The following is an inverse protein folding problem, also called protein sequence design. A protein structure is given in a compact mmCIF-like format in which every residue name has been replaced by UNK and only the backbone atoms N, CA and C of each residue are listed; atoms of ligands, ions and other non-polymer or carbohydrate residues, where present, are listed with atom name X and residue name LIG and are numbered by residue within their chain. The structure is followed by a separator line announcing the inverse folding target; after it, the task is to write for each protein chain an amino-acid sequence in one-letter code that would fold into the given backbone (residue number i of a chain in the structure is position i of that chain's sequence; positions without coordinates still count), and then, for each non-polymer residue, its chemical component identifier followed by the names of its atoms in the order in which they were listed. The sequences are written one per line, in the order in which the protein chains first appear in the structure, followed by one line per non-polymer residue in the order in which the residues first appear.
data_IF_496808082727
#
_entry.id   IF_496808082727
#
_cell.length_a   1.000
_cell.length_b   1.000
_cell.length_c   1.000
_cell.angle_alpha   90.00
_cell.angle_beta   90.00
_cell.angle_gamma   90.00
#
_symmetry.space_group_name_H-M   'P 1'
#
loop_
_entity.id
_entity.type
_entity.pdbx_description
1 polymer ?
#
# COMPACT_ATOMS: atom_id res chain seq x y z
N UNK A 1 20.31 -19.98 -14.03
CA UNK A 1 20.26 -18.53 -14.79
C UNK A 1 20.46 -17.44 -14.50
N UNK A 2 21.65 -17.74 -14.61
CA UNK A 2 22.43 -16.12 -14.13
C UNK A 2 21.60 -14.84 -14.21
N UNK A 3 21.15 -14.50 -13.30
CA UNK A 3 19.95 -13.29 -13.23
C UNK A 3 20.69 -11.85 -13.71
N UNK A 4 20.74 -11.46 -14.90
CA UNK A 4 21.02 -10.09 -15.18
C UNK A 4 20.81 -9.32 -14.60
N UNK A 5 21.99 -7.85 -14.67
CA UNK A 5 21.75 -7.24 -13.42
C UNK A 5 20.40 -6.14 -13.07
N UNK A 6 19.24 -5.94 -14.29
CA UNK A 6 18.21 -5.46 -14.43
C UNK A 6 17.18 -6.33 -13.81
N UNK A 7 17.14 -7.29 -13.47
CA UNK A 7 16.26 -9.06 -13.08
C UNK A 7 16.33 -8.36 -11.33
N UNK A 8 18.01 -8.01 -11.02
CA UNK A 8 17.98 -7.77 -9.79
C UNK A 8 17.48 -6.41 -9.02
N UNK A 9 17.55 -5.70 -9.83
CA UNK A 9 16.98 -4.35 -10.01
C UNK A 9 15.66 -3.84 -10.07
N UNK A 10 14.42 -4.74 -11.04
CA UNK A 10 13.23 -5.02 -10.71
C UNK A 10 13.08 -5.56 -9.19
N UNK A 11 13.63 -6.56 -9.04
CA UNK A 11 13.62 -7.29 -7.63
C UNK A 11 13.73 -6.55 -6.42
N UNK A 12 14.79 -5.34 -6.65
CA UNK A 12 14.71 -5.01 -5.68
C UNK A 12 13.91 -3.77 -5.27
N UNK A 13 13.14 -3.15 -6.51
CA UNK A 13 12.22 -1.86 -6.81
C UNK A 13 11.07 -3.06 -6.27
N UNK A 14 10.67 -3.77 -6.12
CA UNK A 14 9.36 -4.81 -6.38
C UNK A 14 9.73 -4.76 -4.59
N UNK A 15 10.18 -5.55 -4.06
CA UNK A 15 10.46 -5.76 -2.63
C UNK A 15 10.32 -4.09 -2.26
N UNK A 16 11.17 -3.21 -2.57
CA UNK A 16 11.10 -1.99 -2.15
C UNK A 16 9.53 -0.97 -1.77
N UNK A 17 8.74 -1.29 -3.14
CA UNK A 17 7.39 -0.85 -2.89
C UNK A 17 6.12 -1.90 -1.99
N UNK A 18 6.99 -2.94 -2.39
CA UNK A 18 5.90 -3.78 -1.29
C UNK A 18 6.10 -3.67 0.15
N UNK A 19 7.10 -3.53 0.61
CA UNK A 19 7.98 -3.09 2.09
C UNK A 19 7.06 -2.00 2.71
N UNK A 20 7.14 -0.52 1.52
CA UNK A 20 6.34 0.22 1.92
C UNK A 20 4.59 0.13 1.84
N UNK A 21 3.98 -0.35 0.87
CA UNK A 21 2.78 -0.80 1.44
C UNK A 21 2.22 -1.50 2.41
N UNK A 22 3.19 -2.41 2.76
CA UNK A 22 2.83 -3.06 3.88
C UNK A 22 3.26 -2.35 5.53
N UNK A 23 3.95 -1.39 5.00
CA UNK A 23 3.90 -0.63 6.38
C UNK A 23 3.16 0.34 6.64
N UNK A 24 2.34 1.04 5.40
CA UNK A 24 1.19 1.67 5.41
C UNK A 24 -0.10 0.73 5.77
N UNK A 25 0.05 -0.50 5.38
CA UNK A 25 -0.78 -1.47 6.17
C UNK A 25 -0.77 -1.21 7.16
N UNK A 26 0.25 -2.02 8.03
CA UNK A 26 0.34 -2.27 9.66
C UNK A 26 0.35 -0.50 10.21
N UNK A 27 0.42 0.45 9.59
CA UNK A 27 0.62 1.58 10.41
C UNK A 27 -1.58 1.95 10.45
N UNK A 28 -2.17 1.35 9.48
CA UNK A 28 -3.12 1.35 9.29
C UNK A 28 -4.40 0.67 10.22
N UNK A 29 -3.82 -0.52 10.57
CA UNK A 29 -4.35 -2.11 11.05
C UNK A 29 -4.26 -1.71 12.50
N UNK A 30 -2.74 -1.63 12.80
CA UNK A 30 -2.39 -1.56 14.00
C UNK A 30 -2.12 -0.39 15.06
N UNK A 31 -1.54 0.55 14.05
CA UNK A 31 -1.34 1.99 15.13
C UNK A 31 -2.40 2.96 15.25
N UNK A 32 -2.58 2.72 14.28
CA UNK A 32 -3.92 3.64 15.07
C UNK A 32 -5.25 3.08 15.46
N UNK A 33 -5.41 1.90 16.06
CA UNK A 33 -6.28 0.88 16.86
C UNK A 33 -5.70 1.44 18.03
N UNK A 34 -4.49 1.11 18.23
CA UNK A 34 -3.24 1.14 19.50
C UNK A 34 -3.44 2.57 20.00
N UNK A 35 -3.47 3.68 19.10
CA UNK A 35 -3.04 5.39 19.46
C UNK A 35 -5.09 5.63 19.38
N UNK A 36 -5.99 4.59 19.78
CA UNK A 36 -7.48 4.62 19.16
C UNK A 36 -7.80 6.34 20.38
N UNK A 37 -7.40 5.86 21.85
CA UNK A 37 -7.93 6.90 22.77
C UNK A 37 -7.61 7.93 22.78
N UNK A 38 -6.04 8.48 22.09
CA UNK A 38 -5.41 9.81 22.09
C UNK A 38 -6.23 10.31 20.52
N UNK A 39 -6.58 9.63 19.49
CA UNK A 39 -6.64 10.33 18.41
C UNK A 39 -8.49 10.39 18.55
N UNK A 40 -9.15 10.01 19.32
CA UNK A 40 -10.41 9.90 19.53
C UNK A 40 -11.00 11.30 20.04
N UNK A 41 -9.96 12.32 20.38
CA UNK A 41 -10.21 13.19 20.35
C UNK A 41 -10.46 14.30 18.95
N UNK A 42 -9.49 14.07 17.74
CA UNK A 42 -9.78 14.20 16.73
C UNK A 42 -11.19 14.07 16.02
N UNK A 43 -12.40 14.69 15.69
CA UNK A 43 -13.66 14.31 15.15
C UNK A 43 -13.57 14.79 13.81
N UNK A 44 -13.85 13.68 13.04
CA UNK A 44 -14.01 13.49 11.34
C UNK A 44 -15.41 13.43 11.06
N UNK A 45 -16.30 14.24 10.10
CA UNK A 45 -17.50 13.83 9.74
C UNK A 45 -18.57 13.60 11.04
N UNK A 46 -18.17 14.48 11.98
CA UNK A 46 -18.98 14.16 13.11
C UNK A 46 -18.82 12.87 14.03
N UNK A 47 -17.85 11.90 13.76
CA UNK A 47 -17.45 10.27 14.44
C UNK A 47 -15.99 10.85 14.93
N UNK A 48 -15.55 10.09 16.15
CA UNK A 48 -13.89 9.99 16.39
C UNK A 48 -13.38 9.76 15.65
N UNK A 49 -12.35 9.87 14.88
CA UNK A 49 -11.12 9.52 14.12
C UNK A 49 -10.92 8.18 14.14
N UNK A 50 -10.63 7.60 15.28
CA UNK A 50 -10.52 5.38 15.45
C UNK A 50 -12.25 5.03 14.41
N UNK A 51 -13.03 5.82 14.93
CA UNK A 51 -14.28 5.34 14.71
C UNK A 51 -14.40 5.07 13.35
N UNK A 52 -14.33 6.28 12.08
CA UNK A 52 -14.30 6.50 11.01
C UNK A 52 -13.28 5.40 10.54
N UNK A 53 -11.85 5.64 10.73
CA UNK A 53 -11.34 4.61 9.95
C UNK A 53 -11.52 3.44 10.23
N UNK A 54 -12.04 2.93 11.57
CA UNK A 54 -12.72 1.47 11.56
C UNK A 54 -13.66 1.24 10.64
N UNK A 55 -14.82 1.78 10.02
CA UNK A 55 -15.84 1.87 9.25
C UNK A 55 -15.64 1.77 7.88
N UNK A 56 -14.36 3.02 7.85
CA UNK A 56 -14.68 3.35 5.84
C UNK A 56 -13.25 3.73 5.85
N UNK A 57 -12.33 4.63 7.06
CA UNK A 57 -11.35 5.11 6.01
C UNK A 57 -10.44 4.08 6.05
N UNK A 58 -9.87 2.72 6.64
CA UNK A 58 -8.91 1.45 6.34
C UNK A 58 -9.63 1.39 5.30
N UNK A 59 -10.67 0.86 5.36
CA UNK A 59 -11.22 -0.08 3.68
C UNK A 59 -10.93 0.79 2.58
N UNK A 60 -11.05 1.88 2.44
CA UNK A 60 -10.61 2.93 1.20
C UNK A 60 -9.51 2.64 1.34
N UNK A 61 -8.06 3.14 2.06
CA UNK A 61 -6.52 3.03 1.92
C UNK A 61 -6.46 1.43 1.86
N UNK A 62 -7.46 0.38 2.04
CA UNK A 62 -6.77 -0.96 1.48
C UNK A 62 -6.92 -0.55 -0.35
N UNK A 63 -7.91 -0.08 -1.03
CA UNK A 63 -8.86 -0.08 -1.56
C UNK A 63 -7.32 0.55 -2.46
N UNK A 64 -6.91 1.72 -2.53
CA UNK A 64 -5.85 2.65 -2.12
C UNK A 64 -4.41 1.52 -2.79
N UNK A 65 -4.34 1.24 -1.79
CA UNK A 65 -3.08 0.09 -1.76
C UNK A 65 -2.93 -0.51 -2.97
N UNK A 66 -3.82 -1.36 -2.98
CA UNK A 66 -3.95 -2.07 -4.19
C UNK A 66 -4.19 -1.50 -5.19
N UNK A 67 -4.61 -0.72 -5.68
CA UNK A 67 -4.98 0.35 -6.83
C UNK A 67 -3.42 0.73 -6.84
N UNK A 68 -2.73 1.24 -5.83
CA UNK A 68 -1.17 1.78 -6.24
C UNK A 68 -0.48 0.62 -6.64
N UNK A 69 -0.27 -0.49 -6.62
CA UNK A 69 0.57 -1.89 -6.42
C UNK A 69 -0.03 -2.05 -7.85
N UNK A 70 -0.88 -2.17 -7.88
CA UNK A 70 -1.31 -2.70 -9.33
C UNK A 70 -0.86 -1.80 -11.23
N UNK A 71 -1.10 -0.37 -10.51
CA UNK A 71 -0.75 0.72 -11.42
C UNK A 71 1.29 0.78 -11.68
N UNK A 72 1.51 0.75 -10.45
CA UNK A 72 2.81 1.00 -10.12
C UNK A 72 3.48 -0.64 -10.69
N UNK A 73 3.03 -1.50 -10.58
CA UNK A 73 3.87 -2.88 -11.22
C UNK A 73 3.67 -3.39 -12.45
N UNK A 74 2.23 -2.69 -13.09
CA UNK A 74 1.85 -2.33 -14.22
C UNK A 74 3.38 -1.30 -15.18
N UNK A 75 3.29 -0.40 -14.58
CA UNK A 75 4.40 0.71 -15.28
C UNK A 75 5.82 0.49 -15.30
N UNK A 76 6.32 -0.81 -13.90
CA UNK A 76 7.71 -1.32 -14.08
C UNK A 76 7.62 -2.65 -14.96
N UNK A 77 6.84 -3.48 -15.01
CA UNK A 77 7.03 -4.28 -16.12
C UNK A 77 7.01 -3.93 -17.56
N UNK A 78 6.32 -2.37 -17.79
CA UNK A 78 6.63 -1.79 -19.08
C UNK A 78 8.18 -1.20 -19.24
N UNK A 79 8.72 -0.70 -18.29
CA UNK A 79 10.29 -0.26 -17.96
C UNK A 79 11.14 -1.36 -18.03
N UNK A 80 10.41 -2.82 -17.75
CA UNK A 80 11.80 -3.44 -17.43
C UNK A 80 11.00 -4.49 -18.89
N UNK A 81 10.39 -4.49 -19.59
CA UNK A 81 10.22 -5.29 -20.69
C UNK A 81 9.81 -6.46 -20.42
N UNK A 82 8.84 -6.76 -19.74
CA UNK A 82 8.30 -7.80 -18.88
C UNK A 82 6.83 -7.79 -18.69
N UNK A 83 6.37 -6.65 -19.07
CA UNK A 83 4.59 -6.20 -18.89
C UNK A 83 4.16 -7.39 -20.13
N UNK A 84 3.91 -8.82 -19.83
CA UNK A 84 2.69 -9.36 -20.26
C UNK A 84 1.44 -8.63 -20.25
N UNK A 85 1.11 -7.96 -21.55
CA UNK A 85 0.11 -7.30 -22.46
C UNK A 85 -0.36 -8.38 -23.00
N UNK A 86 -0.99 -9.11 -22.47
CA UNK A 86 -2.67 -9.28 -23.22
C UNK A 86 -3.07 -9.57 -24.35
N UNK A 87 -2.93 -10.83 -24.72
CA UNK A 87 -3.50 -11.52 -26.39
C UNK A 87 -4.84 -11.04 -25.92
#
# INVERSE_FOLDING_TARGET
MQLTEKHREYWRKNLRITGILLFIWFVVTYVIGWFAKELASITILGFPFPFYMGAQGSLIIYVLIIWYYARYMNKLDQEYGVAEGEE
#
